data_IF_121012038582
#
_entry.id   IF_121012038582
#
_cell.length_a   1.000
_cell.length_b   1.000
_cell.length_c   1.000
_cell.angle_alpha   90.00
_cell.angle_beta   90.00
_cell.angle_gamma   90.00
#
_symmetry.space_group_name_H-M   'P 1'
#
loop_
_entity.id
_entity.type
_entity.pdbx_description
1 polymer ?
#
# COMPACT_ATOMS: atom_id res chain seq x y z
N UNK A 1 22.77 20.05 2.03
CA UNK A 1 21.61 20.96 1.98
C UNK A 1 21.32 20.55 0.54
N UNK A 2 19.87 20.35 0.65
CA UNK A 2 19.21 19.97 -0.49
C UNK A 2 18.97 21.34 -0.85
N UNK A 3 19.35 21.76 -2.41
CA UNK A 3 18.83 23.29 -3.02
C UNK A 3 17.99 22.58 -3.75
N UNK A 4 17.03 21.79 -3.07
CA UNK A 4 15.70 21.91 -4.11
C UNK A 4 14.67 23.07 -4.55
N UNK A 5 14.94 23.71 -5.91
CA UNK A 5 13.90 24.25 -5.73
C UNK A 5 12.35 24.13 -6.17
N UNK A 6 12.29 22.75 -6.69
CA UNK A 6 11.32 22.39 -7.35
C UNK A 6 10.75 21.16 -6.72
N UNK A 7 9.76 20.88 -5.97
CA UNK A 7 9.17 19.75 -5.33
C UNK A 7 9.71 18.05 -6.09
N UNK A 8 9.57 18.44 -7.32
CA UNK A 8 9.78 16.82 -8.77
C UNK A 8 11.38 16.58 -8.67
N UNK A 9 12.48 17.56 -7.89
CA UNK A 9 13.67 16.89 -7.57
C UNK A 9 13.53 16.54 -6.44
N UNK A 10 12.82 16.00 -5.13
CA UNK A 10 13.08 15.73 -4.02
C UNK A 10 11.71 14.62 -3.36
N UNK A 11 10.63 15.02 -4.42
CA UNK A 11 9.71 14.24 -4.31
C UNK A 11 8.88 13.28 -5.82
N UNK A 12 9.11 12.05 -5.64
CA UNK A 12 8.52 10.96 -6.48
C UNK A 12 7.41 10.61 -6.20
N UNK A 13 6.20 10.48 -7.22
CA UNK A 13 4.63 9.84 -6.75
C UNK A 13 4.91 8.48 -7.89
N UNK A 14 4.32 7.72 -6.93
CA UNK A 14 4.20 6.28 -7.42
C UNK A 14 2.16 5.74 -7.44
N UNK A 15 1.84 6.35 -8.55
CA UNK A 15 0.26 5.32 -8.92
C UNK A 15 0.08 3.88 -8.43
N UNK A 16 0.51 3.63 -7.33
CA UNK A 16 0.40 2.00 -7.35
C UNK A 16 -0.45 2.27 -5.69
N UNK A 17 -0.97 0.53 -5.35
CA UNK A 17 -1.37 0.29 -4.22
C UNK A 17 -0.18 -0.15 -3.61
N UNK A 18 -0.13 0.16 -1.99
CA UNK A 18 1.40 -0.51 -1.39
C UNK A 18 0.32 -1.34 -1.01
N UNK A 19 0.76 -3.14 -0.76
CA UNK A 19 0.28 -4.23 -0.15
C UNK A 19 1.50 -5.63 -0.14
N UNK A 20 0.93 -6.53 0.30
CA UNK A 20 1.75 -7.49 0.33
C UNK A 20 2.26 -8.18 -1.04
N UNK A 21 1.91 -7.60 -2.21
CA UNK A 21 2.23 -8.67 -3.28
C UNK A 21 2.17 -7.15 -4.91
N UNK A 22 3.03 -7.91 -5.61
CA UNK A 22 3.26 -6.94 -6.62
C UNK A 22 2.48 -7.36 -7.94
N UNK A 23 1.25 -7.11 -8.42
CA UNK A 23 0.33 -7.31 -9.62
C UNK A 23 -0.39 -6.40 -9.15
N UNK A 24 -1.60 -6.57 -10.90
CA UNK A 24 -2.57 -5.95 -11.07
C UNK A 24 -4.01 -6.45 -9.71
N UNK A 25 -4.74 -5.84 -9.47
CA UNK A 25 -5.70 -6.28 -8.06
C UNK A 25 -6.74 -5.27 -8.62
N UNK A 26 -8.36 -5.87 -8.42
CA UNK A 26 -9.41 -5.60 -8.32
C UNK A 26 -9.55 -4.56 -7.30
N UNK A 27 -10.05 -3.32 -7.58
CA UNK A 27 -10.85 -2.59 -6.12
C UNK A 27 -12.13 -2.16 -6.14
N UNK A 28 -12.48 -1.25 -5.38
CA UNK A 28 -14.03 -0.91 -6.00
C UNK A 28 -13.63 0.90 -6.84
N UNK A 29 -14.52 0.85 -7.84
CA UNK A 29 -14.48 1.82 -8.49
C UNK A 29 -15.13 2.99 -7.85
N UNK A 30 -15.90 3.36 -6.84
CA UNK A 30 -16.32 4.47 -6.03
C UNK A 30 -16.37 4.31 -4.44
N UNK A 31 -15.57 5.03 -3.78
CA UNK A 31 -15.58 5.46 -2.43
C UNK A 31 -15.27 6.67 -2.50
N UNK A 32 -16.38 7.54 -2.48
CA UNK A 32 -16.11 9.17 -1.81
C UNK A 32 -14.76 9.55 -1.18
N UNK A 33 -13.85 10.20 -1.40
CA UNK A 33 -12.86 10.54 -1.02
C UNK A 33 -13.16 10.72 0.88
N UNK A 34 -12.42 9.89 1.64
CA UNK A 34 -12.71 10.05 3.13
C UNK A 34 -13.45 8.33 3.32
N UNK A 35 -13.89 7.59 2.48
CA UNK A 35 -14.73 6.84 3.12
C UNK A 35 -13.72 5.18 3.35
N UNK A 36 -13.88 4.95 4.26
CA UNK A 36 -12.41 3.95 4.57
C UNK A 36 -12.54 3.03 4.17
N UNK A 37 -13.58 2.23 3.38
CA UNK A 37 -13.51 0.81 2.46
C UNK A 37 -12.86 0.38 1.52
N UNK A 38 -11.47 1.18 0.99
CA UNK A 38 -11.18 0.74 0.05
C UNK A 38 -10.31 -0.02 0.20
N UNK A 39 -10.64 -1.17 -0.54
CA UNK A 39 -9.53 -2.54 -0.27
C UNK A 39 -9.61 -3.22 -1.28
N UNK A 40 -8.68 -4.46 -1.63
CA UNK A 40 -8.22 -5.36 -2.41
C UNK A 40 -9.72 -6.37 -2.52
N UNK A 41 -10.74 -6.52 -3.42
CA UNK A 41 -11.60 -7.16 -3.57
C UNK A 41 -11.04 -8.63 -4.12
N UNK A 42 -11.74 -9.70 -2.79
CA UNK A 42 -11.31 -10.95 -3.13
C UNK A 42 -12.57 -11.98 -2.96
N UNK A 43 -13.10 -13.38 -3.62
CA UNK A 43 -13.84 -13.93 -3.40
C UNK A 43 -14.88 -14.10 -3.80
N UNK A 44 -16.25 -14.44 -3.17
CA UNK A 44 -17.73 -13.66 -3.58
C UNK A 44 -17.68 -12.18 -3.98
N UNK A 45 -17.15 -11.20 -3.03
CA UNK A 45 -16.90 -9.63 -3.28
C UNK A 45 -16.78 -9.30 -3.85
N UNK A 46 -15.72 -9.88 -4.74
CA UNK A 46 -14.86 -10.15 -6.59
C UNK A 46 -15.79 -9.51 -7.46
N UNK A 47 -16.52 -11.30 -6.92
CA UNK A 47 -17.26 -11.70 -8.16
C UNK A 47 -18.30 -10.35 -8.29
N UNK A 48 -19.53 -10.20 -7.24
CA UNK A 48 -20.47 -9.24 -7.27
C UNK A 48 -20.43 -8.06 -7.95
N UNK A 49 -18.73 -7.84 -7.49
CA UNK A 49 -18.64 -6.20 -7.82
C UNK A 49 -18.08 -5.88 -9.02
N UNK A 50 -17.76 -6.94 -9.60
CA UNK A 50 -17.32 -7.01 -11.48
C UNK A 50 -18.75 -7.41 -11.84
N UNK A 51 -19.22 -8.07 -11.73
CA UNK A 51 -20.62 -8.25 -11.48
C UNK A 51 -21.63 -7.11 -12.18
N UNK A 52 -21.44 -6.44 -11.27
CA UNK A 52 -22.02 -4.79 -11.27
C UNK A 52 -21.01 -3.92 -11.68
N UNK A 53 -19.83 -4.37 -12.81
CA UNK A 53 -18.99 -3.28 -12.81
C UNK A 53 -18.71 -2.22 -12.33
N UNK A 54 -18.57 -2.85 -11.01
CA UNK A 54 -18.11 -1.67 -9.82
C UNK A 54 -16.65 -1.90 -9.36
N UNK A 55 -15.56 -2.17 -10.40
CA UNK A 55 -14.89 -2.29 -9.84
C UNK A 55 -13.30 -2.17 -10.85
N UNK A 56 -12.12 -1.33 -10.21
CA UNK A 56 -11.51 -0.83 -11.18
C UNK A 56 -10.07 -2.04 -10.86
N UNK A 57 -9.14 -2.36 -12.09
CA UNK A 57 -7.66 -2.56 -11.94
C UNK A 57 -6.53 -1.67 -11.31
N UNK A 58 -5.84 -1.73 -10.15
CA UNK A 58 -4.82 -0.79 -9.88
C UNK A 58 -3.48 -1.56 -9.87
N UNK A 59 -2.38 -1.29 -10.13
CA UNK A 59 -1.32 -1.83 -10.07
C UNK A 59 -1.01 -1.80 -8.29
N UNK A 60 -0.99 -3.06 -7.81
CA UNK A 60 -0.29 -3.25 -6.34
C UNK A 60 1.23 -3.62 -6.54
N UNK A 61 2.22 -3.12 -5.50
CA UNK A 61 3.48 -3.23 -5.14
C UNK A 61 3.91 -3.65 -3.77
N UNK A 62 4.50 -4.37 -3.44
CA UNK A 62 5.33 -4.88 -2.21
C UNK A 62 6.11 -3.63 -2.00
N UNK A 63 6.24 -3.93 -1.00
CA UNK A 63 7.59 -2.47 -0.78
C UNK A 63 9.17 -2.63 -0.75
N UNK A 64 8.93 -3.98 -0.47
CA UNK A 64 10.19 -4.41 -0.86
C UNK A 64 10.71 -4.81 -2.42
N UNK A 65 9.69 -4.93 -3.12
CA UNK A 65 9.79 -4.73 -4.47
C UNK A 65 10.31 -3.61 -4.58
N UNK A 66 9.55 -2.79 -4.29
CA UNK A 66 9.91 -0.71 -4.77
C UNK A 66 11.03 -0.39 -4.40
N UNK A 67 11.46 -0.79 -3.23
CA UNK A 67 12.77 -0.22 -2.28
C UNK A 67 14.02 -1.12 -3.15
N UNK A 68 14.04 -2.31 -3.79
CA UNK A 68 15.18 -2.92 -4.55
C UNK A 68 14.91 -2.41 -5.49
N UNK A 69 13.65 -2.17 -6.85
CA UNK A 69 13.33 -1.35 -7.98
C UNK A 69 14.67 -0.42 -8.08
N UNK A 70 14.15 0.87 -7.01
CA UNK A 70 14.72 2.31 -6.47
C UNK A 70 16.23 1.91 -6.06
N UNK A 71 16.80 0.76 -5.70
CA UNK A 71 17.76 0.87 -5.14
C UNK A 71 17.54 1.80 -4.06
N UNK A 72 17.11 1.86 -3.07
CA UNK A 72 17.18 2.20 -1.65
C UNK A 72 17.80 1.45 -0.16
N UNK A 73 18.87 1.61 -0.41
CA UNK A 73 19.46 1.02 0.52
C UNK A 73 19.27 1.26 2.08
N UNK A 74 18.97 2.39 2.61
CA UNK A 74 18.03 2.76 3.75
C UNK A 74 17.16 4.05 3.51
N UNK A 75 16.03 3.16 3.87
CA UNK A 75 14.79 4.44 4.60
C UNK A 75 15.04 4.86 5.87
N UNK A 76 14.81 6.37 6.12
CA UNK A 76 14.54 6.86 7.47
C UNK A 76 13.14 7.07 7.82
N UNK A 77 12.54 6.66 7.29
CA UNK A 77 10.60 6.68 7.97
C UNK A 77 9.76 6.17 6.60
N UNK A 78 9.13 5.03 6.91
CA UNK A 78 8.09 5.14 6.07
C UNK A 78 6.74 5.12 6.94
N UNK A 79 5.70 6.10 6.77
CA UNK A 79 4.45 6.23 7.36
C UNK A 79 3.10 5.58 6.23
N UNK A 80 2.86 4.75 7.01
CA UNK A 80 1.58 4.08 6.20
C UNK A 80 0.11 4.61 6.71
N UNK A 81 -0.93 4.78 6.18
CA UNK A 81 -1.92 5.28 6.37
C UNK A 81 -2.78 4.52 5.06
N UNK A 82 -3.51 3.38 5.15
CA UNK A 82 -4.06 2.52 4.20
C UNK A 82 -5.55 2.20 4.39
N UNK A 83 -6.41 2.96 5.19
CA UNK A 83 -7.72 2.38 5.51
C UNK A 83 -7.46 0.75 6.05
N UNK A 84 -7.13 0.38 6.64
CA UNK A 84 -6.87 -0.81 7.91
C UNK A 84 -6.03 -1.46 7.22
N UNK A 85 -5.68 -1.67 5.88
CA UNK A 85 -5.19 -2.35 5.31
C UNK A 85 -3.12 -2.63 5.53
N UNK A 86 -2.77 -1.52 6.23
CA UNK A 86 -1.64 -1.15 6.90
C UNK A 86 -0.62 -2.93 7.61
N UNK A 87 -1.16 -3.28 8.01
CA UNK A 87 -0.86 -5.04 7.88
C UNK A 87 -0.01 -5.76 6.84
N UNK A 88 -1.40 -5.44 5.86
CA UNK A 88 -0.77 -5.94 4.35
C UNK A 88 0.03 -5.22 4.04
N UNK A 89 0.50 -4.43 3.92
CA UNK A 89 1.69 -2.77 3.42
C UNK A 89 3.35 -3.43 4.19
N UNK A 90 2.56 -3.62 5.54
CA UNK A 90 3.72 -4.68 6.37
C UNK A 90 4.25 -5.98 6.19
N UNK A 91 3.51 -6.27 6.00
CA UNK A 91 3.95 -7.74 5.15
C UNK A 91 4.91 -7.94 4.14
N UNK A 92 4.44 -6.83 2.98
CA UNK A 92 4.76 -6.52 1.70
C UNK A 92 6.59 -6.04 1.94
N UNK A 93 6.54 -5.68 3.17
CA UNK A 93 7.77 -5.05 3.26
C UNK A 93 8.66 -5.74 4.70
N UNK A 94 8.49 -6.53 4.98
CA UNK A 94 8.92 -7.84 5.93
C UNK A 94 10.21 -7.99 5.49
N UNK A 95 11.04 -8.13 4.53
CA UNK A 95 12.22 -8.19 4.23
C UNK A 95 13.24 -6.95 4.75
N UNK A 96 12.25 -5.63 4.17
CA UNK A 96 13.15 -4.18 4.58
C UNK A 96 12.80 -4.37 6.33
N UNK A 97 12.42 -4.93 6.75
CA UNK A 97 12.03 -4.69 8.30
C UNK A 97 12.78 -5.67 8.85
N UNK A 98 13.14 -6.91 8.44
CA UNK A 98 14.07 -7.87 8.92
C UNK A 98 15.46 -7.49 8.54
N UNK A 99 15.72 -7.18 7.59
CA UNK A 99 17.27 -6.42 7.25
C UNK A 99 17.79 -5.34 8.09
N UNK A 100 16.40 -4.61 8.70
CA UNK A 100 16.97 -3.29 9.06
C UNK A 100 16.89 -1.78 7.97
N UNK A 101 16.38 -2.04 7.07
CA UNK A 101 16.62 -1.14 6.03
C UNK A 101 15.61 0.45 6.19
N UNK A 102 14.70 -0.24 7.17
CA UNK A 102 14.11 1.10 7.60
C UNK A 102 14.37 1.35 9.40
N UNK A 103 14.31 2.98 9.22
CA UNK A 103 14.79 3.42 10.79
C UNK A 103 13.57 3.66 11.58
N UNK A 104 12.42 3.93 10.71
CA UNK A 104 11.23 4.36 11.60
C UNK A 104 10.29 3.98 10.89
N UNK A 105 9.21 3.06 11.50
CA UNK A 105 7.72 2.55 10.63
C UNK A 105 6.59 3.53 11.70
N UNK A 106 5.86 3.97 10.91
CA UNK A 106 5.00 4.33 11.68
C UNK A 106 3.24 3.61 11.16
N UNK A 107 2.22 3.46 11.65
CA UNK A 107 1.40 2.71 10.81
C UNK A 107 -0.19 2.79 11.67
N UNK A 108 -1.63 3.13 11.38
CA UNK A 108 -2.23 2.46 12.34
C UNK A 108 -2.61 1.54 12.99
N UNK A 109 -3.19 1.14 14.12
CA UNK A 109 -3.35 -0.19 14.29
C UNK A 109 -5.40 -0.15 14.62
N UNK A 110 -5.51 -0.10 13.17
CA UNK A 110 -6.92 -0.46 12.93
C UNK A 110 -7.44 -2.16 13.34
N UNK A 111 -8.75 -2.01 14.16
CA UNK A 111 -8.64 -3.62 14.31
C UNK A 111 -9.84 -3.94 13.06
N UNK A 112 -10.16 -3.29 11.93
CA UNK A 112 -11.11 -3.30 11.01
C UNK A 112 -10.65 -4.43 9.91
N UNK A 113 -9.23 -4.21 9.45
CA UNK A 113 -8.61 -4.92 8.54
C UNK A 113 -8.29 -6.33 8.56
N UNK A 114 -7.75 -6.48 9.51
CA UNK A 114 -7.26 -7.80 9.63
C UNK A 114 -7.72 -9.04 10.88
N UNK A 115 -8.61 -9.15 10.53
CA UNK A 115 -9.49 -9.44 11.75
C UNK A 115 -9.15 -11.19 12.10
N UNK A 116 -8.05 -11.24 13.26
CA UNK A 116 -7.95 -12.73 13.65
C UNK A 116 -9.09 -13.59 13.18
N UNK A 117 -8.29 -15.24 12.44
CA UNK A 117 -9.62 -15.80 12.84
C UNK A 117 -10.83 -16.27 13.96
N UNK A 118 -11.66 -15.74 13.99
CA UNK A 118 -12.72 -16.73 15.36
C UNK A 118 -12.70 -17.89 15.06
#
# INVERSE_FOLDING_TARGET
>A
MLDAEKLDGIVTLHKLGASNVTQRVPIMKSVPAGEERQGVLTGFKARRFANANATLQVDAVALDDLFQAQKLEHVYQVSIDTEGFDALVLEGMRGAISRRQVSIIEFEVNQMGYSMPK
#
